data_IF_279323034292
#
_entry.id   IF_279323034292
#
_cell.length_a   1.000
_cell.length_b   1.000
_cell.length_c   1.000
_cell.angle_alpha   90.00
_cell.angle_beta   90.00
_cell.angle_gamma   90.00
#
_symmetry.space_group_name_H-M   'P 1'
#
loop_
_entity.id
_entity.type
_entity.pdbx_description
1 polymer ?
#
# COMPACT_ATOMS: atom_id res chain seq x y z
N UNK A 1 -21.11 -12.33 -8.58
CA UNK A 1 -20.29 -12.58 -7.26
C UNK A 1 -19.05 -11.29 -8.11
N UNK A 2 -18.48 -10.65 -7.35
CA UNK A 2 -17.46 -10.17 -8.57
C UNK A 2 -16.13 -10.80 -7.97
N UNK A 3 -15.25 -11.13 -8.99
CA UNK A 3 -14.36 -12.28 -8.85
C UNK A 3 -12.83 -11.54 -7.80
N UNK A 4 -13.07 -10.86 -7.07
CA UNK A 4 -12.17 -10.53 -6.12
C UNK A 4 -12.22 -11.03 -4.59
N UNK A 5 -13.92 -11.24 -4.44
CA UNK A 5 -14.65 -11.69 -3.44
C UNK A 5 -14.07 -13.25 -3.55
N UNK A 6 -14.23 -13.67 -4.55
CA UNK A 6 -13.61 -15.31 -4.63
C UNK A 6 -11.72 -15.50 -4.02
N UNK A 7 -11.18 -14.83 -4.52
CA UNK A 7 -9.96 -14.54 -4.62
C UNK A 7 -9.43 -13.91 -3.25
N UNK A 8 -10.43 -12.71 -2.40
CA UNK A 8 -9.92 -12.33 -1.31
C UNK A 8 -10.35 -14.20 -0.48
N UNK A 9 -11.71 -14.72 -0.82
CA UNK A 9 -11.68 -16.40 -0.12
C UNK A 9 -10.58 -17.30 0.05
N UNK A 10 -10.26 -17.45 -1.22
CA UNK A 10 -9.38 -18.59 -1.94
C UNK A 10 -7.77 -18.49 -0.84
N UNK A 11 -7.79 -16.92 -0.95
CA UNK A 11 -6.38 -16.25 -0.26
C UNK A 11 -6.49 -16.36 0.98
N UNK A 12 -7.19 -16.26 2.10
CA UNK A 12 -7.67 -16.20 3.26
C UNK A 12 -7.41 -17.65 3.92
N UNK A 13 -8.18 -18.98 3.13
CA UNK A 13 -7.88 -20.46 2.96
C UNK A 13 -6.30 -20.61 3.59
N UNK A 14 -5.34 -20.31 2.60
CA UNK A 14 -4.27 -20.80 2.92
C UNK A 14 -3.27 -19.49 3.42
N UNK A 15 -3.59 -18.32 3.35
CA UNK A 15 -2.59 -16.82 3.60
C UNK A 15 -3.39 -15.99 4.54
N UNK A 16 -4.13 -16.33 5.87
CA UNK A 16 -5.12 -15.47 6.47
C UNK A 16 -4.29 -14.08 6.96
N UNK A 17 -5.25 -13.31 6.08
CA UNK A 17 -4.95 -11.60 6.36
C UNK A 17 -4.47 -11.35 5.56
N UNK A 18 -3.90 -11.64 4.08
CA UNK A 18 -3.28 -11.13 3.14
C UNK A 18 -4.40 -10.65 2.33
N UNK A 19 -5.77 -11.41 1.82
CA UNK A 19 -6.78 -11.75 0.84
C UNK A 19 -6.92 -10.23 -0.02
N UNK A 20 -7.42 -9.15 1.26
CA UNK A 20 -7.78 -8.09 1.54
C UNK A 20 -6.55 -7.44 0.27
N UNK A 21 -5.12 -7.69 0.54
CA UNK A 21 -4.26 -6.21 0.49
C UNK A 21 -3.61 -7.35 -1.50
N UNK A 22 -4.18 -8.27 -1.42
CA UNK A 22 -3.94 -9.11 -2.40
C UNK A 22 -4.72 -8.70 -3.26
N UNK A 23 -6.12 -8.52 -3.29
CA UNK A 23 -7.37 -7.85 -3.71
C UNK A 23 -7.19 -6.10 -4.09
N UNK A 24 -6.68 -5.30 -3.33
CA UNK A 24 -6.29 -4.25 -3.49
C UNK A 24 -5.21 -3.81 -4.59
N UNK A 25 -3.96 -4.95 -4.37
CA UNK A 25 -2.98 -4.59 -5.16
C UNK A 25 -3.24 -5.44 -6.64
N UNK A 26 -4.46 -6.26 -6.90
CA UNK A 26 -4.70 -6.41 -8.01
C UNK A 26 -5.84 -5.35 -8.47
N UNK A 27 -6.39 -4.30 -7.94
CA UNK A 27 -7.49 -3.44 -8.60
C UNK A 27 -6.31 -2.32 -9.14
N UNK A 28 -4.98 -1.85 -8.19
CA UNK A 28 -4.06 -0.64 -8.51
C UNK A 28 -3.20 -1.20 -9.55
N UNK A 29 -3.00 -2.49 -10.06
CA UNK A 29 -1.97 -3.14 -10.91
C UNK A 29 -3.24 -2.94 -12.16
N UNK A 30 -4.71 -3.10 -12.09
CA UNK A 30 -5.72 -3.00 -13.93
C UNK A 30 -5.47 -1.60 -13.74
N UNK A 31 -5.57 -0.77 -12.53
CA UNK A 31 -5.86 0.97 -12.71
C UNK A 31 -4.21 2.04 -13.29
N UNK A 32 -4.14 0.99 -13.72
CA UNK A 32 -2.32 1.35 -14.33
C UNK A 32 -1.53 2.36 -13.05
N UNK A 33 -1.87 2.46 -11.35
CA UNK A 33 -1.43 3.12 -10.70
C UNK A 33 0.39 2.84 -9.89
N UNK A 34 1.02 3.30 -9.09
CA UNK A 34 1.86 3.66 -8.34
C UNK A 34 1.18 2.63 -6.97
N UNK A 35 1.43 2.02 -6.76
CA UNK A 35 1.06 1.24 -5.46
C UNK A 35 2.00 0.76 -3.92
N UNK A 36 1.99 1.38 -3.19
CA UNK A 36 2.80 1.22 -1.88
C UNK A 36 2.61 0.32 -0.58
N UNK A 37 3.33 -0.61 -0.64
CA UNK A 37 2.16 -1.42 0.29
C UNK A 37 3.41 -1.04 1.53
N UNK A 38 2.89 -1.00 2.34
CA UNK A 38 3.43 -0.62 4.02
C UNK A 38 3.27 -1.45 4.97
N UNK A 39 4.08 -2.36 5.83
CA UNK A 39 3.81 -2.95 7.29
C UNK A 39 5.44 -3.16 7.55
N UNK A 40 5.40 -3.50 9.08
CA UNK A 40 6.49 -4.10 9.23
C UNK A 40 6.81 -5.18 8.84
N UNK A 41 8.15 -5.63 8.94
CA UNK A 41 8.49 -6.67 8.72
C UNK A 41 7.92 -8.19 9.24
N UNK A 42 8.12 -9.01 8.37
CA UNK A 42 7.10 -10.58 8.33
C UNK A 42 5.72 -10.48 8.24
N UNK A 43 5.03 -9.66 7.53
CA UNK A 43 3.34 -9.60 7.58
C UNK A 43 3.06 -9.93 6.17
N UNK A 44 3.93 -10.55 5.58
CA UNK A 44 3.62 -11.59 4.06
C UNK A 44 3.53 -10.57 2.42
N UNK A 45 4.14 -9.11 2.59
CA UNK A 45 4.07 -7.70 1.81
C UNK A 45 4.73 -8.32 0.22
N UNK A 46 6.03 -9.25 0.68
CA UNK A 46 6.34 -9.75 -0.71
C UNK A 46 5.37 -11.02 -1.09
N UNK A 47 5.16 -11.80 0.13
CA UNK A 47 3.49 -12.81 -0.62
C UNK A 47 2.51 -12.13 -1.71
N UNK A 48 2.03 -10.59 -0.99
CA UNK A 48 1.20 -10.30 -1.45
C UNK A 48 1.57 -9.45 -3.22
N UNK A 49 3.21 -9.28 -3.07
CA UNK A 49 3.33 -8.64 -4.56
C UNK A 49 3.61 -10.17 -5.34
N UNK A 50 4.28 -10.60 -4.79
CA UNK A 50 4.71 -11.90 -5.73
C UNK A 50 3.58 -12.85 -6.24
N UNK A 51 2.19 -12.83 -5.53
CA UNK A 51 1.24 -13.53 -5.90
C UNK A 51 0.65 -12.67 -7.36
N UNK A 52 0.49 -11.14 -7.52
CA UNK A 52 -0.22 -10.06 -8.07
C UNK A 52 1.52 -10.40 -9.03
N UNK A 53 2.59 -10.50 -9.17
CA UNK A 53 3.65 -10.22 -10.07
C UNK A 53 3.70 -11.61 -10.67
N UNK A 54 3.16 -12.75 -9.99
CA UNK A 54 2.98 -14.45 -11.14
C UNK A 54 1.99 -14.19 -11.76
N UNK A 55 0.50 -13.54 -11.27
CA UNK A 55 -0.29 -13.70 -12.53
C UNK A 55 -0.77 -12.90 -13.17
N UNK A 56 0.41 -11.91 -13.27
CA UNK A 56 -0.01 -10.69 -14.23
C UNK A 56 0.87 -11.50 -15.77
N UNK A 57 0.43 -10.87 -16.75
CA UNK A 57 1.40 -11.66 -18.00
C UNK A 57 2.35 -11.12 -17.91
N UNK A 58 2.92 -9.75 -17.94
CA UNK A 58 4.34 -9.07 -18.27
C UNK A 58 4.46 -8.54 -16.96
N UNK A 59 5.15 -9.23 -15.86
CA UNK A 59 5.95 -8.66 -14.29
C UNK A 59 7.31 -8.71 -14.82
N UNK A 60 7.95 -7.62 -14.34
CA UNK A 60 9.52 -7.38 -14.46
C UNK A 60 9.68 -7.01 -12.65
N UNK A 61 10.11 -7.55 -12.21
CA UNK A 61 10.89 -7.59 -10.70
C UNK A 61 12.46 -6.96 -10.48
N UNK A 62 12.37 -5.71 -10.32
CA UNK A 62 13.79 -4.78 -9.96
C UNK A 62 14.21 -4.62 -8.24
N UNK A 63 15.26 -4.85 -8.08
CA UNK A 63 15.75 -4.33 -6.41
C UNK A 63 15.24 -2.69 -6.13
N UNK A 64 15.96 -2.01 -7.30
CA UNK A 64 16.21 -0.45 -7.38
C UNK A 64 16.27 -0.04 -8.95
N UNK A 65 15.45 1.39 -9.14
CA UNK A 65 16.24 2.08 -10.33
C UNK A 65 15.92 3.64 -9.91
N UNK A 66 17.08 3.97 -10.05
CA UNK A 66 17.47 5.56 -10.23
C UNK A 66 16.73 5.88 -11.24
N UNK A 67 16.60 7.49 -11.05
CA UNK A 67 16.21 8.37 -12.89
C UNK A 67 17.50 7.81 -13.64
N UNK A 68 18.82 7.84 -13.11
CA UNK A 68 19.68 7.85 -14.11
C UNK A 68 19.93 6.20 -14.52
N UNK A 69 19.64 4.94 -13.87
CA UNK A 69 20.08 3.87 -14.17
C UNK A 69 18.49 3.66 -15.32
N UNK A 70 17.25 4.47 -14.92
CA UNK A 70 16.30 4.39 -15.88
C UNK A 70 16.89 4.13 -17.37
N UNK A 71 18.11 4.56 -17.78
CA UNK A 71 18.73 4.80 -18.96
C UNK A 71 19.00 3.46 -19.63
N UNK A 72 19.07 2.55 -18.67
CA UNK A 72 19.45 1.00 -19.33
C UNK A 72 17.92 0.25 -19.13
N UNK A 73 17.12 0.98 -18.99
CA UNK A 73 15.68 0.49 -18.86
C UNK A 73 14.82 0.51 -20.15
N UNK A 74 15.50 2.34 -20.61
CA UNK A 74 14.68 2.69 -21.69
C UNK A 74 13.93 2.07 -22.53
N UNK A 75 14.55 1.25 -23.39
CA UNK A 75 13.65 0.23 -24.36
C UNK A 75 12.46 -0.24 -23.82
N UNK A 76 12.69 -1.15 -22.38
CA UNK A 76 11.95 -1.71 -21.97
C UNK A 76 10.99 -1.22 -21.14
N UNK A 77 11.13 0.15 -20.90
CA UNK A 77 10.10 1.02 -20.37
C UNK A 77 8.90 1.85 -21.08
N UNK A 78 9.65 1.68 -22.57
CA UNK A 78 8.88 3.01 -23.57
C UNK A 78 7.81 1.63 -24.07
N UNK A 79 6.59 2.14 -24.40
CA UNK A 79 5.63 1.61 -24.59
C UNK A 79 5.22 0.33 -23.87
N UNK A 80 5.54 0.61 -22.50
CA UNK A 80 5.21 -0.49 -21.56
C UNK A 80 3.97 -0.85 -21.04
N UNK A 81 3.32 -1.78 -21.20
CA UNK A 81 1.77 -2.17 -20.29
C UNK A 81 1.67 -3.25 -19.23
N UNK A 82 2.84 -3.71 -18.37
CA UNK A 82 3.79 -4.67 -17.87
C UNK A 82 3.30 -4.28 -16.48
N UNK A 83 3.37 -4.92 -15.44
CA UNK A 83 3.69 -4.70 -13.92
C UNK A 83 5.26 -4.51 -13.28
N UNK A 84 5.76 -3.66 -13.06
CA UNK A 84 6.84 -3.74 -12.25
C UNK A 84 6.87 -3.63 -10.55
N UNK A 85 7.83 -5.00 -10.01
CA UNK A 85 7.43 -5.57 -9.02
C UNK A 85 8.65 -5.14 -8.06
N UNK A 86 8.84 -4.06 -7.10
CA UNK A 86 10.15 -3.50 -6.13
C UNK A 86 9.52 -3.84 -4.99
N UNK A 87 10.56 -5.22 -4.60
CA UNK A 87 9.59 -6.53 -3.28
C UNK A 87 10.35 -5.92 -2.03
N UNK A 88 11.55 -5.38 -1.70
CA UNK A 88 12.13 -4.43 -0.56
C UNK A 88 12.58 -3.38 -1.06
N UNK A 89 12.64 -2.35 -0.83
CA UNK A 89 13.65 -0.75 -0.25
C UNK A 89 14.37 -0.65 0.62
N UNK A 90 14.25 -1.82 1.05
CA UNK A 90 15.29 -2.20 2.70
C UNK A 90 16.39 -2.55 2.07
N UNK A 91 16.47 -3.35 1.19
CA UNK A 91 17.54 -3.92 0.30
C UNK A 91 19.08 -2.64 -0.49
N UNK A 92 18.23 -1.95 -0.86
CA UNK A 92 19.01 -0.79 -1.59
C UNK A 92 19.60 0.03 -0.74
N UNK A 93 21.12 0.37 -1.01
CA UNK A 93 21.93 0.77 -0.17
C UNK A 93 21.74 2.36 -0.04
N UNK A 94 21.73 3.41 -0.81
CA UNK A 94 21.08 4.46 -0.14
C UNK A 94 19.86 4.92 0.11
N UNK A 95 19.41 5.99 0.76
CA UNK A 95 18.56 6.29 1.07
C UNK A 95 17.95 7.34 -0.51
N UNK A 96 18.75 8.18 -1.28
CA UNK A 96 18.93 8.55 -2.38
C UNK A 96 18.42 7.70 -3.60
N UNK A 97 18.39 6.80 -3.76
CA UNK A 97 18.58 5.64 -4.60
C UNK A 97 16.87 4.51 -4.07
N UNK A 98 16.40 4.99 -2.97
CA UNK A 98 15.32 3.92 -2.32
C UNK A 98 14.14 5.27 -2.71
N UNK A 99 14.47 7.04 -2.52
CA UNK A 99 13.74 8.40 -2.75
C UNK A 99 13.71 8.35 -4.57
N UNK A 100 14.61 8.14 -5.33
CA UNK A 100 14.58 7.99 -6.54
C UNK A 100 13.94 6.72 -7.64
N UNK A 101 13.84 5.76 -6.49
CA UNK A 101 13.04 4.45 -7.18
C UNK A 101 11.61 4.56 -7.01
N UNK A 102 10.84 5.11 -5.85
CA UNK A 102 9.69 5.65 -5.79
C UNK A 102 8.95 7.03 -6.38
N UNK A 103 10.10 7.96 -6.41
CA UNK A 103 9.95 9.21 -7.23
C UNK A 103 9.75 8.65 -8.72
N UNK A 104 10.32 7.56 -9.48
CA UNK A 104 10.52 7.52 -10.89
C UNK A 104 9.56 6.70 -11.11
N UNK A 105 9.11 5.54 -10.52
CA UNK A 105 7.89 5.16 -10.84
C UNK A 105 6.34 5.93 -10.41
N UNK A 106 6.50 6.53 -9.59
CA UNK A 106 4.87 7.59 -9.15
C UNK A 106 4.92 8.59 -10.65
N UNK A 107 6.01 8.75 -10.85
CA UNK A 107 5.83 9.36 -12.24
C UNK A 107 5.63 8.96 -13.38
N UNK A 108 6.33 7.91 -13.61
CA UNK A 108 5.99 6.92 -14.97
C UNK A 108 4.72 6.24 -14.90
N UNK A 109 3.91 6.04 -13.57
CA UNK A 109 3.07 5.58 -13.64
C UNK A 109 1.35 6.62 -13.75
N UNK A 110 2.04 7.71 -13.55
CA UNK A 110 1.21 8.58 -13.24
C UNK A 110 0.88 9.42 -14.79
N UNK A 111 2.06 10.16 -15.48
CA UNK A 111 2.34 11.23 -16.15
C UNK A 111 2.62 10.30 -17.43
N UNK A 112 2.94 9.04 -17.53
CA UNK A 112 3.08 7.78 -18.50
C UNK A 112 4.05 8.36 -19.34
N UNK A 113 5.00 8.91 -18.53
CA UNK A 113 6.79 9.52 -19.37
C UNK A 113 7.75 10.15 -18.37
N UNK A 114 8.88 9.81 -18.54
CA UNK A 114 9.75 10.73 -18.42
C UNK A 114 10.93 10.83 -18.86
N UNK A 115 11.17 12.28 -18.92
CA UNK A 115 12.27 13.09 -20.01
C UNK A 115 13.41 13.54 -19.07
N UNK A 116 14.39 13.25 -18.90
CA UNK A 116 15.88 13.61 -18.30
C UNK A 116 16.36 14.17 -19.50
N UNK A 117 16.97 15.63 -19.66
CA UNK A 117 18.00 15.94 -20.19
C UNK A 117 19.60 16.80 -18.92
N UNK A 118 20.21 15.56 -18.89
CA UNK A 118 21.78 16.61 -18.23
C UNK A 118 22.90 16.40 -19.15
N UNK A 119 23.87 17.68 -18.65
CA UNK A 119 24.89 17.42 -19.75
C UNK A 119 25.87 15.96 -19.85
N UNK A 120 25.44 14.74 -18.67
CA UNK A 120 26.12 13.33 -18.81
C UNK A 120 24.78 11.98 -19.03
N UNK A 121 23.23 12.38 -19.02
CA UNK A 121 22.23 11.62 -18.96
C UNK A 121 21.33 11.87 -19.75
N UNK A 122 20.91 11.33 -20.72
CA UNK A 122 19.71 11.62 -21.70
C UNK A 122 18.81 10.23 -21.52
N UNK A 123 17.92 10.59 -20.50
CA UNK A 123 16.83 9.42 -20.53
C UNK A 123 15.31 9.91 -20.93
N UNK A 124 14.72 9.45 -21.95
CA UNK A 124 12.72 9.45 -22.38
C UNK A 124 12.64 8.20 -22.33
N UNK A 125 11.51 8.48 -21.62
CA UNK A 125 10.63 7.16 -21.53
C UNK A 125 9.30 7.29 -22.15
N UNK A 126 8.33 7.24 -22.77
CA UNK A 126 7.17 7.34 -23.29
C UNK A 126 6.45 6.39 -23.26
N UNK A 127 5.06 6.66 -23.31
CA UNK A 127 3.91 5.85 -23.61
C UNK A 127 3.99 4.35 -22.45
N UNK A 128 4.55 4.96 -21.44
CA UNK A 128 4.13 3.99 -19.92
C UNK A 128 3.15 3.86 -19.57
N UNK A 129 2.35 2.51 -19.80
CA UNK A 129 1.33 2.14 -19.02
C UNK A 129 0.80 1.02 -18.67
N UNK A 130 2.05 1.18 -17.48
CA UNK A 130 2.25 0.01 -16.89
C UNK A 130 2.02 0.42 -15.55
N UNK A 131 1.69 -0.40 -14.52
CA UNK A 131 1.56 -0.45 -12.90
C UNK A 131 2.99 -0.66 -11.81
N UNK A 132 3.02 -0.10 -11.20
CA UNK A 132 3.69 -0.21 -9.96
C UNK A 132 3.35 -1.17 -8.62
N UNK A 133 3.83 -2.05 -8.04
CA UNK A 133 4.07 -2.49 -6.51
C UNK A 133 5.52 -1.84 -6.04
N UNK A 134 5.18 -1.40 -4.92
CA UNK A 134 6.32 -1.27 -4.13
C UNK A 134 6.33 -1.37 -2.53
N UNK A 135 7.22 -2.41 -1.99
CA UNK A 135 7.09 -2.97 -0.79
C UNK A 135 7.71 -1.75 0.22
N UNK A 136 7.39 -1.24 0.98
CA UNK A 136 8.50 -0.61 2.06
C UNK A 136 8.09 -0.67 3.77
N UNK A 137 8.87 -0.79 4.49
CA UNK A 137 8.42 -0.76 5.86
C UNK A 137 9.01 0.27 6.21
N UNK A 138 7.89 0.26 7.57
CA UNK A 138 7.79 1.54 7.96
C UNK A 138 8.81 2.80 8.31
N UNK A 139 10.31 2.32 8.84
CA UNK A 139 11.15 3.07 9.17
C UNK A 139 11.62 3.78 7.10
N UNK A 140 11.30 3.32 6.80
CA UNK A 140 11.90 3.65 5.17
C UNK A 140 10.85 4.51 4.57
N UNK A 141 9.91 4.09 4.63
CA UNK A 141 8.27 5.57 4.48
C UNK A 141 8.64 6.87 5.53
N UNK A 142 9.07 6.60 6.91
CA UNK A 142 9.30 7.72 7.59
C UNK A 142 11.14 8.14 6.98
N UNK A 143 11.80 7.68 6.47
CA UNK A 143 13.05 8.54 5.65
C UNK A 143 12.45 9.32 4.32
N UNK A 144 11.42 8.84 3.52
CA UNK A 144 10.97 9.31 2.21
C UNK A 144 9.88 10.00 2.56
N UNK A 145 9.18 10.39 3.71
CA UNK A 145 8.45 11.32 3.77
C UNK A 145 8.98 12.66 4.07
N UNK A 146 10.13 12.40 4.67
CA UNK A 146 10.94 13.87 4.77
C UNK A 146 11.87 14.77 3.79
N UNK A 147 12.04 13.57 3.16
CA UNK A 147 12.56 14.34 1.55
C UNK A 147 11.32 15.16 0.70
N UNK A 148 11.64 16.62 -0.07
CA UNK A 148 10.99 17.03 -0.74
C UNK A 148 10.37 16.65 -1.86
N UNK A 149 10.69 15.84 -2.24
CA UNK A 149 10.12 15.30 -3.77
C UNK A 149 9.06 14.54 -3.42
N UNK A 150 9.06 14.54 -1.67
CA UNK A 150 7.69 13.56 -0.95
C UNK A 150 5.87 14.26 -1.67
N UNK A 151 6.40 15.41 -1.01
CA UNK A 151 5.38 16.74 -1.74
C UNK A 151 5.03 17.17 -3.28
N UNK A 152 6.08 17.38 -3.29
CA UNK A 152 5.89 17.76 -5.20
C UNK A 152 5.52 16.45 -5.83
N UNK A 153 6.28 15.54 -5.79
CA UNK A 153 6.12 14.23 -6.48
C UNK A 153 4.87 13.58 -6.17
N UNK A 154 5.88 12.63 -5.62
CA UNK A 154 5.62 11.47 -4.55
C UNK A 154 4.13 11.68 -4.12
N UNK A 155 3.53 11.73 -3.13
CA UNK A 155 2.28 11.65 -2.15
C UNK A 155 1.12 11.81 -3.16
N UNK A 156 1.15 12.30 -4.09
CA UNK A 156 -0.12 12.59 -4.91
C UNK A 156 -0.25 12.04 -6.07
N UNK A 157 0.63 11.10 -6.20
CA UNK A 157 1.22 10.26 -7.73
C UNK A 157 0.86 8.63 -6.92
N UNK A 158 1.17 8.71 -5.84
CA UNK A 158 1.25 7.16 -5.54
C UNK A 158 0.36 7.00 -4.14
N UNK A 159 -0.19 5.72 -4.74
CA UNK A 159 -1.43 5.17 -3.47
C UNK A 159 -0.42 4.25 -2.19
N UNK A 160 -1.08 4.68 -1.14
CA UNK A 160 -0.79 3.90 0.39
C UNK A 160 -1.31 2.97 1.09
N UNK A 161 -0.78 1.59 0.73
CA UNK A 161 -1.51 0.59 1.23
C UNK A 161 -1.06 0.14 2.87
N UNK A 162 -1.52 0.31 3.61
CA UNK A 162 -1.16 0.15 5.43
C UNK A 162 -1.94 -1.30 5.23
N UNK A 163 -0.93 -2.62 5.88
CA UNK A 163 -1.07 -3.92 5.54
C UNK A 163 -1.00 -4.07 7.29
N UNK A 164 -1.86 -4.31 7.45
CA UNK A 164 -2.06 -4.49 9.37
C UNK A 164 -2.27 -6.21 10.05
N UNK A 165 -2.27 -6.96 8.96
CA UNK A 165 -1.91 -8.76 9.20
C UNK A 165 -0.45 -9.22 9.39
N UNK A 166 -0.29 -9.97 10.49
CA UNK A 166 0.95 -10.97 10.41
C UNK A 166 0.14 -11.95 9.95
N UNK A 167 0.42 -13.23 9.31
CA UNK A 167 0.45 -14.29 9.37
C UNK A 167 0.66 -15.27 10.80
N UNK A 168 -0.80 -15.50 10.97
CA UNK A 168 -0.41 -16.15 12.37
C UNK A 168 0.15 -17.91 12.29
N UNK A 169 -0.28 -18.64 11.13
CA UNK A 169 0.60 -19.57 10.67
C UNK A 169 1.32 -19.36 9.29
N UNK A 170 2.56 -19.05 9.35
CA UNK A 170 3.84 -19.16 8.26
C UNK A 170 3.33 -19.95 7.14
N UNK A 171 3.14 -19.87 6.04
CA UNK A 171 2.96 -20.78 4.80
C UNK A 171 4.02 -20.88 3.86
N UNK A 172 5.15 -21.64 3.63
CA UNK A 172 5.88 -21.51 2.53
C UNK A 172 5.74 -21.62 1.28
N UNK A 173 4.24 -22.03 0.77
CA UNK A 173 3.91 -22.06 -0.73
C UNK A 173 3.54 -20.22 -0.62
N UNK A 174 3.28 -19.75 -2.00
CA UNK A 174 3.25 -18.93 -2.35
C UNK A 174 1.64 -19.11 -2.61
N UNK A 175 0.97 -17.55 -2.70
CA UNK A 175 -0.62 -17.54 -2.98
C UNK A 175 -0.63 -18.26 -4.27
N UNK A 176 -1.22 -19.01 -5.01
CA UNK A 176 -1.49 -19.44 -6.44
C UNK A 176 -2.57 -18.77 -7.02
N UNK A 177 -2.62 -17.59 -7.68
CA UNK A 177 -3.98 -16.97 -8.23
C UNK A 177 -4.01 -17.39 -9.56
N UNK A 178 -5.40 -16.99 -9.64
CA UNK A 178 -6.20 -17.12 -11.19
C UNK A 178 -6.55 -16.07 -11.46
N UNK A 179 -6.31 -15.12 -12.10
CA UNK A 179 -6.75 -13.57 -12.46
C UNK A 179 -7.09 -13.69 -13.79
N UNK A 180 -8.73 -13.33 -13.72
CA UNK A 180 -8.95 -12.63 -15.22
C UNK A 180 -9.27 -11.27 -15.57
N UNK A 181 -8.00 -10.74 -15.66
CA UNK A 181 -7.85 -9.30 -15.93
C UNK A 181 -8.52 -8.41 -16.88
N UNK A 182 -9.93 -9.01 -17.42
CA UNK A 182 -11.33 -8.36 -17.71
C UNK A 182 -10.86 -7.88 -19.06
N UNK A 183 -11.72 -6.47 -19.05
CA UNK A 183 -11.71 -5.65 -20.45
C UNK A 183 -10.55 -4.59 -20.02
N UNK A 184 -10.43 -3.72 -21.22
CA UNK A 184 -9.35 -2.69 -21.06
C UNK A 184 -9.86 -1.60 -19.99
N UNK A 185 -9.34 -0.78 -19.20
CA UNK A 185 -9.75 -0.17 -18.69
C UNK A 185 -10.38 1.08 -19.16
N UNK A 186 -9.95 1.69 -20.14
CA UNK A 186 -10.40 2.69 -21.22
C UNK A 186 -11.45 2.34 -21.84
N UNK A 187 -12.02 1.21 -21.78
CA UNK A 187 -13.58 0.75 -22.40
C UNK A 187 -14.65 1.13 -21.11
N UNK A 188 -14.02 1.08 -19.88
CA UNK A 188 -15.23 1.55 -18.72
C UNK A 188 -15.38 2.84 -18.48
N UNK A 189 -16.48 3.43 -18.66
CA UNK A 189 -17.09 5.09 -18.30
C UNK A 189 -16.32 5.43 -17.34
N UNK A 190 -16.67 6.34 -16.92
CA UNK A 190 -16.25 7.16 -15.77
C UNK A 190 -17.48 6.85 -14.81
N UNK A 191 -17.25 7.15 -13.38
CA UNK A 191 -18.43 6.69 -12.51
C UNK A 191 -18.58 7.56 -12.29
N UNK A 192 -20.22 7.37 -11.86
CA UNK A 192 -21.52 8.54 -11.51
C UNK A 192 -20.76 8.56 -10.03
N UNK A 193 -20.60 10.32 -9.61
CA UNK A 193 -20.75 10.60 -8.25
C UNK A 193 -21.42 10.71 -7.70
N UNK A 194 -22.44 10.36 -7.78
CA UNK A 194 -23.84 10.70 -6.98
C UNK A 194 -24.81 9.29 -5.96
N UNK A 195 -23.22 8.32 -6.20
CA UNK A 195 -23.54 7.25 -5.45
C UNK A 195 -23.44 7.45 -3.61
N UNK A 196 -24.55 7.20 -2.97
CA UNK A 196 -24.25 7.48 -1.32
C UNK A 196 -22.93 7.07 -0.87
N UNK A 197 -22.17 6.38 -1.43
CA UNK A 197 -21.26 5.50 -0.75
C UNK A 197 -19.64 6.53 -1.52
N UNK A 198 -19.98 7.21 -2.32
CA UNK A 198 -19.04 7.96 -2.90
C UNK A 198 -18.24 9.25 -1.97
N UNK A 199 -18.94 9.75 -1.64
CA UNK A 199 -18.26 10.80 -0.14
C UNK A 199 -17.31 10.32 0.54
N UNK A 200 -17.55 9.08 1.07
CA UNK A 200 -17.13 8.02 1.91
C UNK A 200 -16.09 7.77 1.71
N UNK A 201 -15.85 7.01 -0.08
CA UNK A 201 -14.24 7.12 -0.47
C UNK A 201 -13.61 7.86 -0.58
N UNK A 202 -14.09 9.28 -1.15
CA UNK A 202 -13.78 10.47 -0.99
C UNK A 202 -12.51 11.05 0.23
N UNK A 203 -13.22 10.63 1.61
CA UNK A 203 -13.26 10.91 2.93
C UNK A 203 -11.75 10.01 3.12
N UNK A 204 -11.84 8.74 2.70
CA UNK A 204 -10.54 8.02 2.81
C UNK A 204 -9.57 8.39 2.35
N UNK A 205 -9.52 8.73 0.72
CA UNK A 205 -8.36 9.06 -0.18
C UNK A 205 -7.99 10.75 0.17
N UNK A 206 -8.99 11.52 0.71
CA UNK A 206 -8.34 12.97 0.96
C UNK A 206 -7.41 12.70 1.72
N UNK A 207 -7.48 11.55 2.43
CA UNK A 207 -5.62 11.32 3.83
C UNK A 207 -4.95 11.91 3.18
N UNK A 208 -4.89 10.87 1.91
CA UNK A 208 -3.72 10.71 0.57
C UNK A 208 -3.26 11.48 -0.33
N UNK A 209 -4.23 12.03 -0.73
CA UNK A 209 -4.44 12.99 -1.66
C UNK A 209 -5.16 14.63 -1.64
N UNK A 210 -4.65 15.56 -2.84
CA UNK A 210 -5.51 16.84 -2.95
C UNK A 210 -6.60 16.09 -3.86
N UNK A 211 -7.25 17.43 -4.04
CA UNK A 211 -9.21 17.19 -4.46
C UNK A 211 -9.11 16.76 -5.60
N UNK A 212 -8.38 17.11 -6.15
CA UNK A 212 -8.14 16.76 -8.06
C UNK A 212 -7.69 15.52 -8.14
N UNK A 213 -6.55 15.22 -7.45
CA UNK A 213 -6.24 13.58 -7.24
C UNK A 213 -7.02 12.52 -6.71
N UNK A 214 -8.05 13.22 -5.60
CA UNK A 214 -8.94 11.75 -5.28
C UNK A 214 -9.97 11.94 -6.73
N UNK A 215 -10.05 12.64 -7.35
CA UNK A 215 -11.06 12.21 -8.03
C UNK A 215 -10.86 11.87 -9.41
N UNK A 216 -9.50 11.87 -9.68
CA UNK A 216 -8.50 11.21 -10.97
C UNK A 216 -8.45 9.68 -10.65
N UNK A 217 -8.04 9.55 -9.27
CA UNK A 217 -7.45 8.16 -8.84
C UNK A 217 -8.77 7.19 -8.73
N UNK A 218 -9.95 7.86 -7.43
CA UNK A 218 -10.92 7.53 -7.37
C UNK A 218 -11.63 6.76 -8.55
N UNK A 219 -11.85 7.92 -9.49
CA UNK A 219 -12.21 7.17 -10.70
C UNK A 219 -11.80 6.05 -11.38
N UNK A 220 -10.31 6.44 -11.81
CA UNK A 220 -9.41 5.41 -12.14
C UNK A 220 -9.81 3.93 -11.34
N UNK A 221 -9.31 4.18 -10.17
CA UNK A 221 -9.82 2.58 -8.88
C UNK A 221 -11.19 1.80 -8.81
N UNK A 222 -12.32 2.78 -9.47
CA UNK A 222 -13.20 2.24 -9.32
C UNK A 222 -13.80 1.63 -10.95
N UNK A 223 -13.47 2.24 -12.38
CA UNK A 223 -13.44 1.58 -13.69
C UNK A 223 -12.50 0.41 -13.60
N UNK A 224 -11.51 0.04 -12.69
CA UNK A 224 -10.69 -0.61 -12.66
C UNK A 224 -11.29 -2.10 -11.84
N UNK A 225 -11.99 -1.91 -10.89
CA UNK A 225 -13.13 -2.68 -10.42
C UNK A 225 -14.01 -3.47 -11.34
N UNK A 226 -14.89 -2.49 -12.24
CA UNK A 226 -15.72 -3.04 -12.94
C UNK A 226 -15.19 -3.34 -14.21
N UNK A 227 -13.54 -2.90 -14.76
CA UNK A 227 -12.74 -3.36 -15.61
C UNK A 227 -12.55 -4.77 -15.62
N UNK A 228 -12.24 -5.05 -14.41
CA UNK A 228 -11.90 -7.23 -13.66
C UNK A 228 -12.92 -7.99 -13.86
N UNK A 229 -14.25 -7.23 -13.43
CA UNK A 229 -15.66 -8.15 -13.93
C UNK A 229 -16.18 -7.96 -15.40
N UNK A 230 -15.18 -7.05 -16.20
CA UNK A 230 -15.42 -7.41 -17.94
C UNK A 230 -17.12 -6.53 -18.39
N UNK A 231 -16.98 -5.48 -17.09
CA UNK A 231 -18.35 -4.21 -17.52
C UNK A 231 -17.38 -3.04 -17.83
N UNK A 232 -18.44 -2.78 -18.21
CA UNK A 232 -18.33 -1.23 -19.49
C UNK A 232 -18.27 -0.07 -18.42
N UNK A 233 -19.32 -0.41 -17.31
CA UNK A 233 -19.97 0.49 -16.18
C UNK A 233 -19.39 0.02 -14.56
N UNK A 234 -19.57 1.20 -14.22
CA UNK A 234 -19.47 1.00 -12.39
C UNK A 234 -20.62 1.12 -11.87
N UNK A 235 -20.51 0.51 -10.87
CA UNK A 235 -22.21 -0.38 -10.50
C UNK A 235 -21.81 0.19 -8.83
N UNK A 236 -22.61 0.15 -7.71
CA UNK A 236 -22.91 0.31 -6.78
C UNK A 236 -21.81 -0.76 -5.68
N UNK A 237 -21.89 -1.76 -6.19
CA UNK A 237 -21.20 -2.79 -5.63
C UNK A 237 -19.76 -2.63 -6.05
N UNK A 238 -18.86 -2.32 -6.54
CA UNK A 238 -17.92 -2.21 -7.15
C UNK A 238 -17.23 -0.55 -6.13
N UNK A 239 -18.22 0.11 -5.90
CA UNK A 239 -18.36 1.28 -4.57
C UNK A 239 -17.90 0.42 -3.25
N UNK A 240 -18.63 -0.35 -2.87
CA UNK A 240 -18.67 -1.65 -1.38
C UNK A 240 -17.45 -2.11 -1.19
N UNK A 241 -17.31 -2.83 -2.13
CA UNK A 241 -15.97 -3.67 -2.22
C UNK A 241 -14.65 -2.45 -2.09
N UNK A 242 -14.95 -1.57 -2.88
CA UNK A 242 -13.52 -0.75 -2.76
C UNK A 242 -13.65 -0.16 -1.95
N UNK A 243 -14.56 0.46 -0.94
CA UNK A 243 -14.73 0.96 0.31
C UNK A 243 -14.36 -0.10 1.12
N UNK A 244 -14.70 -1.44 1.24
CA UNK A 244 -14.49 -2.38 2.19
C UNK A 244 -12.83 -2.57 1.77
N UNK A 245 -12.32 -2.32 0.67
CA UNK A 245 -10.72 -2.72 0.64
C UNK A 245 -9.65 -1.44 1.19
N UNK A 246 -10.21 -0.02 0.67
CA UNK A 246 -9.50 0.70 1.20
C UNK A 246 -9.39 1.32 2.28
N UNK A 247 -10.35 1.09 3.57
CA UNK A 247 -10.01 0.99 5.25
C UNK A 247 -8.91 1.39 5.41
N UNK A 248 -7.86 0.14 5.13
CA UNK A 248 -6.32 0.36 5.71
C UNK A 248 -5.58 1.71 5.12
N UNK A 249 -6.54 2.16 4.61
CA UNK A 249 -5.27 3.56 3.63
C UNK A 249 -6.00 4.85 5.48
N UNK A 250 -6.72 4.92 6.20
CA UNK A 250 -7.13 5.48 6.86
C UNK A 250 -6.30 5.73 8.20
N UNK A 251 -5.53 4.84 8.58
CA UNK A 251 -4.05 4.66 9.45
C UNK A 251 -3.50 5.91 9.15
N UNK A 252 -3.51 6.47 7.95
CA UNK A 252 -2.20 7.59 7.76
C UNK A 252 -2.27 8.40 7.98
N UNK A 253 -3.46 8.92 8.73
CA UNK A 253 -4.06 10.10 9.59
C UNK A 253 -3.54 10.14 10.79
N UNK A 254 -3.35 9.49 11.71
CA UNK A 254 -3.08 8.74 12.68
C UNK A 254 -1.49 8.47 12.76
N UNK A 255 -1.19 8.09 11.89
CA UNK A 255 0.64 7.89 12.01
C UNK A 255 1.72 9.05 11.16
N UNK A 256 0.68 9.85 10.81
CA UNK A 256 1.75 11.08 10.01
C UNK A 256 1.34 12.14 10.80
N UNK A 257 1.99 13.23 11.05
CA UNK A 257 2.09 14.63 11.53
C UNK A 257 3.01 15.37 10.92
N UNK A 258 2.89 16.35 10.28
CA UNK A 258 3.18 17.61 10.00
C UNK A 258 3.44 18.82 10.92
N UNK A 259 4.84 19.03 10.61
CA UNK A 259 4.92 20.61 11.49
C UNK A 259 4.76 21.70 10.88
N UNK A 260 4.65 22.17 9.64
CA UNK A 260 4.05 23.18 8.97
C UNK A 260 3.04 22.46 7.48
N UNK A 261 2.91 23.73 6.78
CA UNK A 261 2.33 23.73 5.68
C UNK A 261 2.57 22.91 4.58
N UNK A 262 4.18 22.56 4.36
CA UNK A 262 4.42 21.85 3.39
C UNK A 262 5.80 20.98 3.84
N UNK A 263 6.25 21.28 5.40
CA UNK A 263 7.14 20.52 5.78
C UNK A 263 7.23 19.97 6.94
N UNK A 264 8.25 19.39 7.50
CA UNK A 264 8.51 18.43 8.72
C UNK A 264 7.46 17.40 8.93
N UNK A 265 7.29 16.54 8.14
CA UNK A 265 6.43 15.45 7.74
C UNK A 265 7.23 14.38 9.23
N UNK A 266 6.80 14.00 9.90
CA UNK A 266 7.07 12.74 10.79
C UNK A 266 5.84 11.96 10.30
N UNK A 267 6.47 10.28 10.53
CA UNK A 267 5.84 8.80 11.21
C UNK A 267 6.23 8.03 12.29
N UNK A 268 5.05 8.25 13.17
CA UNK A 268 5.42 7.02 13.84
C UNK A 268 5.27 5.68 13.79
N UNK A 269 6.60 5.06 13.68
CA UNK A 269 6.32 3.66 12.87
C UNK A 269 6.67 2.44 14.37
N UNK A 270 6.24 3.27 15.64
CA UNK A 270 5.85 2.72 16.96
C UNK A 270 4.48 2.24 17.00
N UNK A 271 4.35 3.54 16.72
CA UNK A 271 2.70 3.22 16.71
C UNK A 271 1.94 2.60 15.19
N UNK A 272 2.28 2.63 13.88
CA UNK A 272 1.62 1.26 12.94
C UNK A 272 2.36 -0.02 13.52
N UNK A 273 3.39 -0.04 13.91
CA UNK A 273 4.15 -1.61 14.47
C UNK A 273 3.04 -2.00 15.22
N UNK A 274 2.13 -1.29 16.63
CA UNK A 274 2.05 -1.66 17.53
C UNK A 274 0.31 -2.21 16.80
N UNK A 275 -0.09 -1.14 15.96
CA UNK A 275 -1.53 -1.67 15.29
C UNK A 275 -1.74 -2.84 14.51
N UNK A 276 -0.33 -2.68 13.80
CA UNK A 276 -0.57 -4.37 13.47
C UNK A 276 -0.10 -5.38 14.14
N UNK A 277 0.38 -5.71 16.00
CA UNK A 277 0.10 -6.81 16.69
C UNK A 277 -1.79 -6.97 17.07
N UNK A 278 -2.22 -5.28 17.24
CA UNK A 278 -3.41 -5.05 17.64
C UNK A 278 -4.46 -5.76 16.40
N UNK A 279 -3.76 -5.45 14.96
CA UNK A 279 -4.78 -6.12 13.89
C UNK A 279 -4.92 -8.23 14.39
N UNK A 280 -3.72 -8.25 14.52
CA UNK A 280 -3.16 -9.60 13.69
C UNK A 280 -3.15 -10.64 15.12
N UNK A 281 -3.20 -10.21 16.66
CA UNK A 281 -3.08 -11.03 17.59
C UNK A 281 -4.21 -10.66 18.52
N UNK A 282 -5.47 -12.12 18.91
CA UNK A 282 -6.66 -11.41 19.25
C UNK A 282 -5.96 -11.35 21.32
N UNK A 283 -5.03 -11.52 21.64
CA UNK A 283 -3.89 -10.91 22.73
C UNK A 283 -2.54 -10.90 22.66
N UNK A 284 -1.87 -9.90 23.38
CA UNK A 284 -1.18 -9.05 22.65
C UNK A 284 -0.21 -9.01 24.30
N UNK A 285 0.76 -10.29 24.10
CA UNK A 285 2.15 -9.71 24.98
C UNK A 285 3.08 -9.13 24.93
N UNK A 286 3.59 -8.35 25.62
CA UNK A 286 5.45 -7.66 25.29
C UNK A 286 6.21 -8.96 25.19
N UNK A 287 6.01 -10.02 25.46
CA UNK A 287 7.13 -10.89 24.98
C UNK A 287 6.39 -11.21 23.51
N UNK A 288 5.62 -11.32 23.43
CA UNK A 288 5.30 -11.47 21.59
C UNK A 288 5.81 -10.27 21.02
N UNK A 289 5.32 -9.19 21.04
CA UNK A 289 5.85 -7.93 20.81
C UNK A 289 7.72 -7.86 20.43
N UNK A 290 8.03 -8.52 21.73
CA UNK A 290 9.70 -8.46 21.33
C UNK A 290 10.19 -9.39 20.56
N UNK A 291 9.43 -10.87 20.07
CA UNK A 291 9.63 -11.77 19.44
C UNK A 291 9.14 -11.63 17.67
N UNK A 292 8.21 -10.73 17.74
CA UNK A 292 7.97 -10.15 16.25
C UNK A 292 9.16 -9.65 15.47
N UNK A 293 9.50 -8.24 16.50
CA UNK A 293 10.35 -7.53 16.01
C UNK A 293 11.83 -7.62 16.54
N UNK A 294 12.00 -8.82 16.60
CA UNK A 294 13.42 -9.25 16.98
C UNK A 294 14.43 -8.39 18.12
N UNK A 295 13.77 -7.84 19.03
CA UNK A 295 14.18 -6.92 20.26
C UNK A 295 13.98 -6.94 21.36
N UNK A 296 15.00 -6.53 22.63
CA UNK A 296 14.40 -7.24 24.02
C UNK A 296 13.40 -6.73 24.57
N UNK A 297 12.79 -7.39 25.62
CA UNK A 297 11.47 -7.04 26.44
C UNK A 297 11.71 -5.65 26.68
N UNK A 298 12.74 -5.18 27.76
CA UNK A 298 13.33 -3.81 28.02
C UNK A 298 13.03 -2.97 26.58
N UNK A 299 13.45 -3.46 25.57
CA UNK A 299 13.39 -1.95 24.74
C UNK A 299 11.80 -1.96 24.11
N UNK A 300 10.85 -3.21 24.17
CA UNK A 300 9.96 -3.09 24.00
C UNK A 300 9.45 -2.50 24.85
N UNK A 301 9.37 -2.28 26.17
CA UNK A 301 8.62 -1.37 27.20
C UNK A 301 8.82 -0.04 26.90
N UNK A 302 10.46 0.09 26.80
CA UNK A 302 10.72 1.52 26.79
C UNK A 302 9.92 2.18 25.30
N UNK A 303 9.49 1.43 24.00
CA UNK A 303 9.17 1.77 23.02
C UNK A 303 7.66 2.40 23.29
N UNK A 304 7.17 1.42 24.13
CA UNK A 304 5.70 1.74 24.58
C UNK A 304 5.38 2.63 25.39
N UNK A 305 6.48 3.07 26.35
CA UNK A 305 6.13 4.07 27.43
C UNK A 305 6.15 5.73 26.02
N UNK A 306 6.89 5.36 24.66
CA UNK A 306 6.29 6.91 24.21
C UNK A 306 4.84 6.45 23.73
N UNK A 307 4.28 5.65 23.19
CA UNK A 307 3.47 5.65 22.95
C UNK A 307 1.49 4.92 23.65
N UNK A 308 1.89 5.41 25.55
CA UNK A 308 1.27 4.73 26.26
C UNK A 308 0.05 4.97 26.25
N UNK A 309 -0.41 5.90 25.19
CA UNK A 309 -2.12 6.44 25.29
C UNK A 309 -2.89 5.53 24.38
N UNK A 310 -2.19 4.86 23.68
CA UNK A 310 -3.25 3.51 22.88
C UNK A 310 -3.26 3.15 23.25
N UNK A 311 -2.91 2.36 24.30
CA UNK A 311 -3.27 0.77 25.30
C UNK A 311 -2.92 0.74 26.72
N UNK A 312 -3.45 -0.18 27.42
CA UNK A 312 -3.37 -0.23 29.16
C UNK A 312 -3.29 -1.20 29.12
N UNK A 313 -2.11 -1.72 30.34
CA UNK A 313 -1.62 -2.76 30.82
C UNK A 313 -3.19 -3.97 31.04
N UNK A 314 -3.38 -4.88 31.17
CA UNK A 314 -4.52 -5.49 31.80
C UNK A 314 -4.22 -5.26 33.26
N UNK A 315 -5.35 -5.71 34.45
CA UNK A 315 -5.42 -5.75 35.28
C UNK A 315 -5.28 -7.27 35.93
N UNK A 316 -5.97 -8.87 35.08
CA UNK A 316 -5.45 -9.29 35.48
C UNK A 316 -4.55 -10.36 35.23
N UNK A 317 -3.71 -9.79 34.19
CA UNK A 317 -2.27 -10.30 33.64
C UNK A 317 -1.43 -9.02 33.13
N UNK A 318 -0.51 -8.51 33.73
CA UNK A 318 0.06 -7.32 33.88
C UNK A 318 1.65 -7.40 32.44
N UNK A 319 1.42 -8.46 32.00
CA UNK A 319 2.46 -8.79 30.46
C UNK A 319 1.56 -8.62 29.43
N UNK A 320 0.13 -8.41 29.80
CA UNK A 320 -1.07 -8.74 28.45
C UNK A 320 -1.04 -6.91 27.99
N UNK A 321 -1.21 -6.21 26.83
CA UNK A 321 -1.90 -4.80 26.12
C UNK A 321 -3.25 -5.35 25.71
N UNK A 322 -4.07 -4.07 26.35
CA UNK A 322 -5.47 -4.07 25.86
C UNK A 322 -5.45 -2.54 25.36
N UNK A 323 -6.07 -2.61 23.64
CA UNK A 323 -6.48 -1.11 23.15
C UNK A 323 -7.24 -0.14 24.37
N UNK A 324 -6.73 1.03 23.96
CA UNK A 324 -7.86 1.86 24.25
C UNK A 324 -8.99 2.12 23.26
N UNK A 325 -10.31 2.64 23.91
CA UNK A 325 -11.27 2.93 23.13
C UNK A 325 -10.99 3.73 21.48
N UNK A 326 -9.97 4.47 21.91
CA UNK A 326 -9.72 5.42 20.82
C UNK A 326 -8.55 4.32 19.86
N UNK A 327 -8.21 3.33 20.17
CA UNK A 327 -7.53 2.64 19.65
C UNK A 327 -8.27 1.56 18.57
N UNK A 328 -9.29 1.40 19.38
CA UNK A 328 -10.50 0.25 18.68
C UNK A 328 -10.89 0.61 17.66
N UNK A 329 -11.00 2.23 17.87
CA UNK A 329 -12.15 2.84 16.82
C UNK A 329 -11.54 3.02 16.03
N UNK A 330 -10.28 3.52 15.57
CA UNK A 330 -8.62 3.40 14.70
C UNK A 330 -8.65 1.86 14.26
N UNK A 331 -9.04 0.66 14.57
CA UNK A 331 -8.63 -0.45 14.28
C UNK A 331 -9.95 -1.25 13.11
N UNK A 332 -11.25 -0.31 14.13
CA UNK A 332 -12.50 -0.69 13.23
C UNK A 332 -12.58 0.05 11.89
N UNK A 333 -12.10 1.45 12.00
CA UNK A 333 -12.10 2.71 11.12
C UNK A 333 -11.50 1.52 9.86
N UNK A 334 -10.33 1.20 10.23
CA UNK A 334 -8.70 0.48 9.05
C UNK A 334 -9.72 -1.03 8.82
N UNK A 335 -10.82 -1.19 9.08
CA UNK A 335 -11.27 -2.41 8.59
C UNK A 335 -10.58 -3.95 9.29
N UNK A 336 -10.33 -3.50 10.89
CA UNK A 336 -10.23 -4.34 11.28
C UNK A 336 -11.35 -5.29 12.13
N UNK A 337 -11.60 -6.05 12.02
CA UNK A 337 -12.92 -7.14 12.45
C UNK A 337 -12.42 -7.92 13.57
N UNK A 338 -12.91 -7.45 14.97
CA UNK A 338 -12.45 -8.23 16.05
C UNK A 338 -13.88 -7.95 17.03
#
# INVERSE_FOLDING_TARGET
MHQLYEIIKEVEQTHSGLGNAVAFAIIATKARRCLIIISPAGCGKSAISDAVGSAYPEAIRLDSVTRSGLRDFKDKFTNFWGLVVVDDLGKVDTAYSRVQTVTSFAELCYSHFISKHTMTVTVEISEFHGAAIINLQPPILAQLVQHDEWEVVTQDKTIRYYHLYRPIKPCEEKPKLKIDWGIDLDLVHKPRHDFKLYPKLEDITAIQWSDARVLEHLDTLLRAVAALDRREEVKFEDLVLLYRLMKPMTIEKYIMTKAGFEVGRRMDTNLLAVLVEFASWKHISIERIARDYKISVSTVYRLLAEIKLWFKPSEEARKKLVPTQELQKILKEAGVER
#
